data_IF_096036865096
#
_entry.id   IF_096036865096
#
_cell.length_a   1.000
_cell.length_b   1.000
_cell.length_c   1.000
_cell.angle_alpha   90.00
_cell.angle_beta   90.00
_cell.angle_gamma   90.00
#
_symmetry.space_group_name_H-M   'P 1'
#
loop_
_entity.id
_entity.type
_entity.pdbx_description
1 polymer ?
#
# COMPACT_ATOMS: atom_id res chain seq x y z
N UNK A 1 21.17 -9.18 -2.01
CA UNK A 1 20.98 -7.41 -1.25
C UNK A 1 19.88 -8.23 -0.19
N UNK A 2 20.93 -8.29 0.76
CA UNK A 2 20.15 -8.86 1.98
C UNK A 2 19.77 -7.64 3.24
N UNK A 3 18.91 -7.52 2.91
CA UNK A 3 17.96 -6.44 3.90
C UNK A 3 17.50 -7.06 5.33
N UNK A 4 18.58 -5.92 6.29
CA UNK A 4 18.32 -6.39 7.69
C UNK A 4 17.27 -5.32 8.16
N UNK A 5 16.18 -6.57 8.46
CA UNK A 5 15.40 -6.30 8.98
C UNK A 5 15.01 -6.37 10.23
N UNK A 6 15.34 -5.14 11.14
CA UNK A 6 15.31 -5.20 12.75
C UNK A 6 14.23 -6.26 12.93
N UNK A 7 14.41 -7.16 14.04
CA UNK A 7 12.89 -8.44 14.49
C UNK A 7 11.66 -7.14 15.18
N UNK A 8 10.63 -6.87 14.36
CA UNK A 8 9.73 -6.12 15.21
C UNK A 8 9.32 -6.72 16.14
N UNK A 9 9.62 -7.10 17.69
CA UNK A 9 8.94 -8.13 18.67
C UNK A 9 7.99 -7.68 19.12
N UNK A 10 7.17 -5.87 18.52
CA UNK A 10 5.65 -6.18 19.26
C UNK A 10 5.19 -6.59 18.34
N UNK A 11 5.35 -7.00 16.54
CA UNK A 11 4.84 -7.67 15.66
C UNK A 11 5.10 -8.83 16.19
N UNK A 12 6.15 -9.97 16.64
CA UNK A 12 5.57 -11.26 16.90
C UNK A 12 5.06 -11.24 18.45
N UNK A 13 4.77 -10.83 19.39
CA UNK A 13 3.70 -10.58 20.04
C UNK A 13 2.81 -10.83 19.90
N UNK A 14 1.49 -10.44 18.64
CA UNK A 14 0.24 -10.50 17.62
C UNK A 14 0.39 -12.06 16.63
N UNK A 15 1.78 -12.46 16.68
CA UNK A 15 1.70 -13.72 16.26
C UNK A 15 1.06 -15.00 17.06
N UNK A 16 0.59 -14.47 18.38
CA UNK A 16 0.37 -15.90 19.06
C UNK A 16 -1.43 -16.29 18.60
N UNK A 17 -1.02 -17.64 17.94
CA UNK A 17 -2.32 -18.52 17.36
C UNK A 17 -3.70 -18.09 18.03
N UNK A 18 -4.09 -17.67 19.32
CA UNK A 18 -5.13 -17.82 20.06
C UNK A 18 -5.55 -16.13 19.33
N UNK A 19 -4.94 -15.15 19.90
CA UNK A 19 -5.21 -13.70 19.17
C UNK A 19 -5.32 -13.79 17.79
N UNK A 20 -4.79 -14.82 16.51
CA UNK A 20 -5.26 -14.91 15.18
C UNK A 20 -6.46 -15.42 15.42
N UNK A 21 -6.76 -16.90 16.14
CA UNK A 21 -7.68 -17.37 15.81
C UNK A 21 -9.14 -16.03 16.68
N UNK A 22 -9.51 -15.65 17.58
CA UNK A 22 -10.13 -15.10 18.18
C UNK A 22 -11.24 -13.54 16.96
N UNK A 23 -9.63 -13.57 16.00
CA UNK A 23 -9.68 -11.93 15.24
C UNK A 23 -10.10 -12.71 14.43
N UNK A 24 -10.00 -13.90 13.42
CA UNK A 24 -10.53 -14.24 12.16
C UNK A 24 -12.24 -15.08 12.63
N UNK A 25 -12.78 -15.82 13.51
CA UNK A 25 -13.86 -15.24 14.64
C UNK A 25 -14.46 -14.36 14.84
N UNK A 26 -14.09 -13.41 14.84
CA UNK A 26 -14.98 -12.20 14.88
C UNK A 26 -15.64 -11.39 13.78
N UNK A 27 -14.27 -11.59 12.92
CA UNK A 27 -14.28 -11.42 11.23
C UNK A 27 -15.49 -11.86 11.08
N UNK A 28 -15.35 -13.48 10.93
CA UNK A 28 -17.01 -14.47 10.20
C UNK A 28 -18.02 -13.77 10.71
N UNK A 29 -18.32 -13.91 12.33
CA UNK A 29 -19.65 -13.03 12.94
C UNK A 29 -19.89 -12.09 12.19
N UNK A 30 -18.74 -10.96 12.08
CA UNK A 30 -19.57 -9.49 11.60
C UNK A 30 -20.10 -10.02 10.00
N UNK A 31 -19.23 -11.09 9.19
CA UNK A 31 -19.54 -11.09 7.80
C UNK A 31 -20.71 -11.73 7.58
N UNK A 32 -21.26 -12.78 8.49
CA UNK A 32 -22.38 -13.40 8.63
C UNK A 32 -23.82 -12.36 8.95
N UNK A 33 -23.22 -11.57 10.21
CA UNK A 33 -24.04 -10.68 10.85
C UNK A 33 -24.67 -9.95 9.76
N UNK A 34 -23.75 -8.79 9.07
CA UNK A 34 -24.38 -7.59 7.47
C UNK A 34 -24.09 -8.66 6.04
N UNK A 35 -24.23 -10.06 6.27
CA UNK A 35 -23.78 -10.68 4.81
C UNK A 35 -22.89 -10.02 3.95
N UNK A 36 -21.76 -9.43 4.37
CA UNK A 36 -20.57 -9.38 3.91
C UNK A 36 -20.14 -10.38 2.70
N UNK A 37 -19.68 -9.96 1.70
CA UNK A 37 -19.62 -11.08 0.32
C UNK A 37 -18.04 -10.91 0.59
N UNK A 38 -17.31 -11.83 -0.21
CA UNK A 38 -16.05 -11.61 -0.27
C UNK A 38 -15.14 -10.78 -1.15
N UNK A 39 -16.29 -10.75 -2.34
CA UNK A 39 -15.66 -9.28 -2.97
C UNK A 39 -15.71 -7.55 -2.16
N UNK A 40 -16.54 -7.80 -1.31
CA UNK A 40 -16.26 -6.41 -0.68
C UNK A 40 -15.56 -6.26 0.03
N UNK A 41 -14.73 -7.42 0.22
CA UNK A 41 -13.13 -7.06 1.43
C UNK A 41 -12.40 -6.60 0.15
N UNK A 42 -11.59 -5.23 0.52
CA UNK A 42 -10.61 -4.90 -0.34
C UNK A 42 -9.47 -4.74 0.59
N UNK A 43 -8.28 -5.14 0.60
CA UNK A 43 -7.04 -5.29 1.25
C UNK A 43 -6.25 -3.93 0.46
N UNK A 44 -6.03 -3.13 1.52
CA UNK A 44 -4.57 -1.89 1.46
C UNK A 44 -3.49 -2.08 1.56
N UNK A 45 -3.14 -1.72 0.99
CA UNK A 45 -1.05 -1.98 1.21
C UNK A 45 -0.68 -0.45 0.40
N UNK A 46 0.50 0.08 1.53
CA UNK A 46 1.27 1.36 0.58
C UNK A 46 2.60 0.67 0.18
N UNK A 47 2.78 1.31 -1.05
CA UNK A 47 4.08 1.08 -1.39
C UNK A 47 5.20 2.81 -1.30
N UNK A 48 6.28 2.86 -1.31
CA UNK A 48 7.24 3.75 -1.52
C UNK A 48 8.02 3.09 -2.58
N UNK A 49 8.18 4.50 -3.66
CA UNK A 49 8.84 4.23 -4.78
C UNK A 49 9.76 5.61 -5.07
N UNK A 50 11.16 5.30 -6.00
CA UNK A 50 11.68 6.42 -5.87
C UNK A 50 11.77 6.63 -7.81
N UNK A 51 10.74 7.64 -8.22
CA UNK A 51 10.86 8.11 -9.19
C UNK A 51 12.51 7.91 -10.04
N UNK A 52 12.51 7.48 -11.75
CA UNK A 52 13.80 7.86 -12.10
C UNK A 52 14.87 6.65 -11.62
N UNK A 53 14.44 5.74 -10.85
CA UNK A 53 15.41 5.25 -10.17
C UNK A 53 15.37 3.94 -11.44
N UNK A 54 16.05 3.23 -12.13
CA UNK A 54 16.23 2.37 -12.73
C UNK A 54 17.05 1.43 -11.71
N UNK A 55 16.01 0.37 -10.71
CA UNK A 55 16.50 -0.76 -10.36
C UNK A 55 16.57 -2.21 -11.33
N UNK A 56 17.44 -3.46 -10.76
CA UNK A 56 17.64 -4.15 -11.62
C UNK A 56 16.41 -4.76 -11.64
N UNK A 57 15.36 -4.91 -10.47
CA UNK A 57 13.97 -5.20 -9.83
C UNK A 57 12.64 -4.48 -10.90
N UNK A 58 12.32 -4.90 -11.80
CA UNK A 58 11.30 -4.56 -13.02
C UNK A 58 10.55 -3.38 -12.81
N UNK A 59 10.91 -2.99 -14.32
CA UNK A 59 9.98 -1.77 -14.71
C UNK A 59 9.50 -2.58 -15.87
N UNK A 60 7.95 -2.55 -16.06
CA UNK A 60 7.17 -2.98 -17.33
C UNK A 60 7.07 -1.52 -18.19
N UNK A 61 7.66 -0.80 -18.92
CA UNK A 61 7.56 -0.04 -19.55
C UNK A 61 6.72 -0.15 -20.72
N UNK A 62 5.93 -0.78 -21.25
CA UNK A 62 5.10 -0.52 -22.51
C UNK A 62 5.76 -2.14 -23.46
N UNK A 63 5.03 -2.65 -24.18
CA UNK A 63 5.26 -3.59 -24.65
C UNK A 63 5.68 -3.08 -25.96
N UNK A 64 5.80 -2.05 -26.87
CA UNK A 64 6.39 -1.51 -28.17
C UNK A 64 7.92 -0.52 -27.68
N UNK A 65 9.01 -0.98 -27.82
CA UNK A 65 10.62 -0.44 -27.55
C UNK A 65 10.74 -0.94 -28.08
N UNK A 66 11.25 -0.85 -29.90
CA UNK A 66 12.90 -1.04 -30.38
C UNK A 66 14.10 -0.47 -30.32
N UNK A 67 15.26 -1.27 -29.75
CA UNK A 67 16.36 -0.15 -29.33
C UNK A 67 16.81 -0.28 -28.30
N UNK A 68 18.26 -0.48 -27.90
CA UNK A 68 19.04 -0.44 -26.31
C UNK A 68 18.97 0.94 -26.19
N UNK A 69 18.42 1.85 -25.56
CA UNK A 69 18.54 2.92 -24.57
C UNK A 69 19.71 3.03 -23.52
N UNK A 70 20.62 3.58 -23.58
CA UNK A 70 22.06 4.06 -22.62
C UNK A 70 21.45 4.33 -21.24
N UNK A 71 21.38 3.82 -20.27
CA UNK A 71 20.78 4.14 -18.78
C UNK A 71 21.56 5.30 -18.63
N UNK A 72 20.86 6.64 -18.70
CA UNK A 72 21.28 8.23 -17.61
C UNK A 72 20.60 8.07 -16.76
N UNK A 73 20.26 7.89 -16.02
CA UNK A 73 19.76 7.86 -14.78
C UNK A 73 19.05 9.47 -14.85
N UNK A 74 18.45 10.71 -14.89
CA UNK A 74 17.80 11.67 -14.37
C UNK A 74 17.75 11.88 -13.30
N UNK A 75 18.54 13.45 -12.58
CA UNK A 75 18.39 13.82 -11.22
C UNK A 75 17.70 13.88 -10.67
N UNK A 76 16.81 14.24 -10.97
CA UNK A 76 15.70 14.09 -9.92
C UNK A 76 14.64 13.10 -9.04
N UNK A 77 15.21 13.09 -8.04
CA UNK A 77 15.13 11.46 -6.81
C UNK A 77 13.70 11.59 -5.96
N UNK A 78 12.93 12.23 -6.57
CA UNK A 78 11.79 12.38 -5.56
C UNK A 78 10.71 10.77 -5.28
N UNK A 79 10.34 10.92 -3.63
CA UNK A 79 10.09 9.81 -3.62
C UNK A 79 8.26 9.96 -3.78
N UNK A 80 7.73 8.66 -4.55
CA UNK A 80 6.37 8.73 -4.72
C UNK A 80 5.86 7.89 -3.73
N UNK A 81 4.68 7.69 -3.00
CA UNK A 81 4.23 6.60 -2.52
C UNK A 81 2.91 6.39 -3.32
N UNK A 82 2.32 4.80 -3.45
CA UNK A 82 1.08 4.14 -3.91
C UNK A 82 0.56 3.71 -3.10
N UNK A 83 -0.65 4.37 -3.10
CA UNK A 83 -1.75 3.38 -2.22
C UNK A 83 -1.98 2.52 -3.37
N UNK A 84 -2.28 1.24 -2.95
CA UNK A 84 -3.13 0.03 -3.57
C UNK A 84 -4.20 -0.53 -3.30
N UNK A 85 -4.73 -0.85 -3.84
CA UNK A 85 -6.01 -1.75 -3.42
C UNK A 85 -6.69 -3.03 -4.15
N UNK A 86 -6.70 -4.06 -3.68
CA UNK A 86 -7.06 -5.39 -3.86
C UNK A 86 -8.11 -6.42 -3.58
N UNK A 87 -9.07 -6.18 -3.97
CA UNK A 87 -10.08 -7.42 -3.53
C UNK A 87 -9.83 -8.87 -3.70
N UNK A 88 -10.57 -9.56 -3.28
CA UNK A 88 -10.72 -11.36 -4.07
C UNK A 88 -10.68 -11.14 -5.27
N UNK A 89 -11.58 -10.73 -6.02
CA UNK A 89 -12.21 -11.00 -7.24
C UNK A 89 -11.07 -10.69 -8.45
N UNK A 90 -9.62 -9.80 -7.87
CA UNK A 90 -9.07 -9.15 -8.66
C UNK A 90 -9.06 -7.80 -9.30
N UNK A 91 -10.19 -7.32 -8.72
CA UNK A 91 -10.88 -6.41 -9.15
C UNK A 91 -9.95 -4.91 -8.42
N UNK A 92 -9.74 -4.19 -9.81
CA UNK A 92 -8.78 -2.76 -9.05
C UNK A 92 -8.86 -1.60 -8.95
N UNK A 93 -9.31 -1.03 -7.74
CA UNK A 93 -9.27 0.22 -8.05
C UNK A 93 -7.82 0.85 -8.37
N UNK A 94 -7.98 2.21 -9.18
CA UNK A 94 -6.77 3.08 -9.54
C UNK A 94 -5.96 3.56 -8.53
N UNK A 95 -4.78 3.04 -8.62
CA UNK A 95 -4.36 3.47 -7.53
C UNK A 95 -3.45 4.60 -6.80
N UNK A 96 -4.01 5.34 -6.07
CA UNK A 96 -3.74 6.33 -5.26
C UNK A 96 -2.42 6.84 -5.31
N UNK A 97 -2.01 7.80 -5.83
CA UNK A 97 -0.21 8.69 -6.52
C UNK A 97 -0.42 9.76 -4.99
N UNK A 98 0.66 9.13 -3.82
CA UNK A 98 1.00 10.77 -3.06
C UNK A 98 2.41 11.10 -3.44
N UNK A 99 2.76 12.17 -3.91
CA UNK A 99 3.31 12.70 -4.05
C UNK A 99 4.18 13.73 -3.18
N UNK A 100 5.55 14.06 -3.36
CA UNK A 100 5.85 15.01 -2.52
C UNK A 100 5.16 16.52 -2.49
N UNK A 101 4.80 17.28 -1.28
CA UNK A 101 3.27 18.21 -0.92
C UNK A 101 4.49 19.21 -1.67
N UNK A 102 4.10 20.15 -2.55
CA UNK A 102 4.43 21.79 -2.51
C UNK A 102 3.69 22.23 -1.20
N UNK A 103 2.36 22.10 -1.14
CA UNK A 103 2.25 23.24 -0.03
C UNK A 103 1.15 21.91 0.96
N UNK A 104 1.50 22.45 2.27
CA UNK A 104 0.92 22.04 3.25
C UNK A 104 -0.72 21.79 3.81
N UNK A 105 -1.61 21.11 3.50
CA UNK A 105 -3.02 21.39 3.38
C UNK A 105 -3.67 20.96 4.93
N UNK A 106 -3.11 21.93 5.63
CA UNK A 106 -3.96 21.03 7.57
C UNK A 106 -4.50 21.65 7.31
N UNK A 107 -5.90 22.38 6.67
CA UNK A 107 -6.72 22.08 6.84
C UNK A 107 -7.79 20.76 6.56
N UNK A 108 -7.77 20.15 6.22
CA UNK A 108 -7.76 18.36 6.24
C UNK A 108 -8.04 17.91 7.25
N UNK A 109 -7.01 18.30 8.29
CA UNK A 109 -7.51 17.58 9.74
C UNK A 109 -7.50 18.67 10.95
N UNK A 110 -7.44 19.84 10.71
CA UNK A 110 -7.42 21.04 11.79
C UNK A 110 -8.66 21.89 11.98
N UNK A 111 -9.65 21.13 10.29
CA UNK A 111 -11.23 22.08 10.34
C UNK A 111 -11.86 20.79 9.99
N UNK A 112 -11.90 19.56 10.62
CA UNK A 112 -12.62 18.69 10.66
C UNK A 112 -14.47 18.50 11.16
N UNK A 113 -15.29 18.71 10.55
CA UNK A 113 -16.80 18.23 11.01
C UNK A 113 -16.84 16.58 12.04
N UNK A 114 -15.78 16.09 11.96
CA UNK A 114 -15.78 15.02 12.41
C UNK A 114 -16.35 15.26 14.31
N UNK A 115 -16.91 14.76 14.69
CA UNK A 115 -17.19 14.24 16.22
C UNK A 115 -15.45 14.64 17.19
N UNK A 116 -15.30 15.39 17.85
CA UNK A 116 -14.58 14.88 19.26
C UNK A 116 -14.55 13.75 20.06
N UNK A 117 -13.35 12.70 20.05
CA UNK A 117 -13.22 11.91 20.43
C UNK A 117 -14.03 11.67 22.49
#
# INVERSE_FOLDING_TARGET
>A
MRFNCVYNFQRAFYEDPKFIEEWFRLVSNIQAKYGIQDCDFYNFDETSFIMGIICLGMIVTSTERNSRSKTIQSGNREWATAIIYSNKESETIPPFLVVQGQTHLSNWYTETNFPAD
#
